data_IF_471866968996
#
_entry.id   IF_471866968996
#
_cell.length_a   1.000
_cell.length_b   1.000
_cell.length_c   1.000
_cell.angle_alpha   90.00
_cell.angle_beta   90.00
_cell.angle_gamma   90.00
#
_symmetry.space_group_name_H-M   'P 1'
#
loop_
_entity.id
_entity.type
_entity.pdbx_description
1 polymer ?
#
# COMPACT_ATOMS: atom_id res chain seq x y z
N UNK A 1 -7.41 0.14 14.36
CA UNK A 1 -5.83 0.41 14.37
C UNK A 1 -5.61 -0.90 13.74
N UNK A 2 -6.21 -2.14 13.73
CA UNK A 2 -6.06 -3.64 13.78
C UNK A 2 -6.20 -4.36 12.39
N UNK A 3 -5.96 -5.02 11.50
CA UNK A 3 -5.99 -5.61 10.58
C UNK A 3 -5.66 -7.13 9.81
N UNK A 4 -5.49 -7.80 11.19
CA UNK A 4 -4.72 -9.16 11.15
C UNK A 4 -3.81 -9.15 10.85
N UNK A 5 -3.17 -10.13 9.65
CA UNK A 5 -2.52 -11.09 8.97
C UNK A 5 -1.77 -10.19 7.93
N UNK A 6 -2.29 -8.62 7.65
CA UNK A 6 -1.25 -7.97 6.59
C UNK A 6 -0.06 -8.12 6.91
N UNK A 7 0.61 -7.97 5.46
CA UNK A 7 1.83 -7.84 5.01
C UNK A 7 2.74 -7.13 6.31
N UNK A 8 2.89 -6.11 6.74
CA UNK A 8 3.37 -5.70 7.86
C UNK A 8 3.24 -6.59 9.20
N UNK A 9 2.40 -6.84 9.61
CA UNK A 9 2.01 -7.61 10.97
C UNK A 9 2.64 -8.89 10.60
N UNK A 10 2.37 -9.38 9.59
CA UNK A 10 3.12 -11.27 9.43
C UNK A 10 4.66 -11.14 9.08
N UNK A 11 5.43 -9.95 8.46
CA UNK A 11 6.61 -9.26 8.73
C UNK A 11 7.26 -9.32 9.72
N UNK A 12 6.56 -8.60 11.08
CA UNK A 12 6.95 -8.95 12.01
C UNK A 12 6.95 -9.93 12.88
N UNK A 13 6.03 -10.97 12.84
CA UNK A 13 5.59 -12.01 13.24
C UNK A 13 6.76 -13.00 12.88
N UNK A 14 7.15 -12.57 11.66
CA UNK A 14 8.03 -13.58 10.90
C UNK A 14 9.61 -13.21 11.49
N UNK A 15 10.27 -12.22 12.16
CA UNK A 15 11.34 -11.58 12.66
C UNK A 15 11.20 -12.01 14.42
N UNK A 16 9.93 -11.76 15.04
CA UNK A 16 10.15 -12.37 16.48
C UNK A 16 9.85 -13.89 16.47
N UNK A 17 9.59 -14.64 15.32
CA UNK A 17 10.24 -16.25 15.33
C UNK A 17 11.43 -16.70 15.34
N UNK A 18 12.52 -15.75 15.32
CA UNK A 18 14.06 -16.13 15.41
C UNK A 18 14.31 -15.75 16.69
N UNK A 19 13.19 -15.29 17.78
CA UNK A 19 13.76 -15.14 18.99
C UNK A 19 14.63 -13.15 19.07
N UNK A 20 14.52 -12.73 18.28
CA UNK A 20 14.52 -11.58 18.14
C UNK A 20 13.65 -10.48 18.43
N UNK A 21 14.51 -8.94 19.04
CA UNK A 21 14.14 -8.65 19.93
C UNK A 21 12.54 -7.53 19.52
N UNK A 22 11.83 -6.67 19.62
CA UNK A 22 10.45 -6.13 19.04
C UNK A 22 11.06 -4.75 18.11
N UNK A 23 12.20 -4.33 18.54
CA UNK A 23 13.13 -2.58 17.59
C UNK A 23 13.19 -3.67 16.39
N UNK A 24 13.96 -4.95 16.07
CA UNK A 24 13.72 -5.38 14.75
C UNK A 24 12.82 -5.55 14.25
N UNK A 25 11.30 -6.39 14.81
CA UNK A 25 10.59 -6.46 14.21
C UNK A 25 9.53 -5.47 14.07
N UNK A 26 9.50 -4.28 14.75
CA UNK A 26 8.96 -2.85 14.45
C UNK A 26 9.43 -2.80 12.93
N UNK A 27 10.91 -2.64 12.73
CA UNK A 27 11.28 -1.57 12.07
C UNK A 27 11.16 -2.36 10.85
N UNK A 28 11.52 -4.25 10.54
CA UNK A 28 11.22 -4.60 9.87
C UNK A 28 9.53 -4.45 9.55
N UNK A 29 8.49 -4.58 10.31
CA UNK A 29 7.42 -4.35 9.80
C UNK A 29 6.74 -2.81 9.16
N UNK A 30 7.54 -1.98 9.72
CA UNK A 30 7.77 -0.59 8.71
C UNK A 30 8.42 -0.76 7.61
N UNK A 31 9.04 -1.27 7.40
CA UNK A 31 10.00 -1.32 5.63
C UNK A 31 9.26 -2.57 4.84
N UNK A 32 8.18 -3.46 5.39
CA UNK A 32 6.94 -4.10 4.26
C UNK A 32 6.01 -2.93 4.10
N UNK A 33 5.65 -2.04 5.27
CA UNK A 33 3.90 -1.42 5.02
C UNK A 33 4.62 -0.17 4.39
N UNK A 34 5.99 0.30 4.15
CA UNK A 34 6.32 1.54 3.30
C UNK A 34 5.94 0.79 1.67
N UNK A 35 5.85 -0.27 1.30
CA UNK A 35 5.30 -0.69 0.29
C UNK A 35 4.37 -0.47 -0.53
N UNK A 36 4.63 0.12 -1.89
CA UNK A 36 3.37 0.64 -2.66
C UNK A 36 2.09 0.32 -2.65
N UNK A 37 1.91 -1.05 -2.76
CA UNK A 37 1.05 -2.54 -2.64
C UNK A 37 0.42 -2.78 -0.85
N UNK A 38 0.97 -1.84 0.45
CA UNK A 38 0.77 -1.68 1.39
C UNK A 38 0.20 -0.45 2.11
N UNK A 39 1.05 0.03 3.12
CA UNK A 39 0.72 1.47 3.17
C UNK A 39 1.12 2.38 3.02
N UNK A 40 2.14 2.21 1.67
CA UNK A 40 2.41 3.34 0.80
C UNK A 40 1.09 3.51 -0.18
N UNK A 41 0.36 2.52 -0.32
CA UNK A 41 -1.02 3.28 -1.46
C UNK A 41 -1.38 4.23 -1.01
N UNK A 42 -1.67 4.95 0.22
CA UNK A 42 -2.45 6.30 0.32
C UNK A 42 -2.02 7.45 0.06
N UNK A 43 -0.38 7.87 0.05
CA UNK A 43 0.78 8.67 -0.82
C UNK A 43 0.54 8.07 -2.27
N UNK A 44 0.53 7.39 -2.73
CA UNK A 44 -0.14 7.05 -4.30
C UNK A 44 -1.57 7.64 -4.77
N UNK A 45 -2.61 7.44 -4.23
CA UNK A 45 -3.83 7.73 -3.98
C UNK A 45 -3.70 9.32 -3.63
N UNK A 46 -3.00 9.82 -3.29
CA UNK A 46 -2.49 11.39 -3.07
C UNK A 46 -2.07 12.02 -4.54
N UNK A 47 -1.06 11.33 -4.83
CA UNK A 47 -0.41 11.50 -6.36
C UNK A 47 -1.19 11.25 -7.50
N UNK A 48 -2.19 10.22 -7.44
CA UNK A 48 -2.95 10.08 -8.78
C UNK A 48 -4.22 11.30 -8.08
N UNK A 49 -4.77 11.68 -7.25
CA UNK A 49 -5.67 12.81 -7.58
C UNK A 49 -5.18 13.79 -7.88
N UNK A 50 -3.93 14.20 -7.45
CA UNK A 50 -3.01 15.41 -8.29
C UNK A 50 -2.93 15.59 -9.91
N UNK A 51 -2.53 14.10 -10.05
CA UNK A 51 -2.51 13.67 -11.43
C UNK A 51 -3.82 14.22 -12.15
N UNK A 52 -4.78 13.61 -11.65
CA UNK A 52 -6.22 13.67 -12.34
C UNK A 52 -6.62 15.53 -12.13
N UNK A 53 -6.35 16.28 -10.79
CA UNK A 53 -6.56 17.46 -10.99
C UNK A 53 -7.76 18.00 -10.62
N UNK A 54 -9.04 17.84 -11.29
CA UNK A 54 -10.58 17.53 -11.69
C UNK A 54 -11.12 16.87 -11.89
N UNK A 55 -12.57 17.09 -10.86
CA UNK A 55 -13.32 15.50 -11.28
C UNK A 55 -13.74 15.34 -12.52
N UNK A 56 -14.23 16.56 -13.12
CA UNK A 56 -14.33 16.22 -14.85
C UNK A 56 -13.46 14.99 -15.59
N UNK A 57 -11.64 14.86 -15.24
CA UNK A 57 -10.94 14.44 -15.92
C UNK A 57 -10.93 13.42 -15.10
N UNK A 58 -11.50 12.86 -14.40
CA UNK A 58 -11.35 11.26 -13.24
C UNK A 58 -11.57 10.29 -14.83
N UNK A 59 -12.57 9.99 -15.29
CA UNK A 59 -13.20 8.99 -16.16
C UNK A 59 -12.08 8.80 -17.39
N UNK A 60 -11.48 9.97 -18.15
CA UNK A 60 -10.83 10.22 -18.98
C UNK A 60 -8.93 9.65 -18.15
N UNK A 61 -9.15 9.66 -17.32
CA UNK A 61 -7.74 9.05 -16.44
C UNK A 61 -7.77 7.99 -16.31
N UNK A 62 -9.14 7.23 -15.86
CA UNK A 62 -9.25 6.13 -15.47
C UNK A 62 -9.06 4.86 -17.17
N UNK A 63 -9.59 5.57 -17.92
CA UNK A 63 -9.84 4.75 -19.20
C UNK A 63 -8.31 4.68 -19.84
N UNK A 64 -7.55 5.59 -19.59
CA UNK A 64 -6.07 5.27 -20.20
C UNK A 64 -5.33 4.61 -19.06
N UNK A 65 -5.35 4.97 -17.90
CA UNK A 65 -4.77 3.91 -17.15
C UNK A 65 -5.16 1.99 -16.83
N UNK A 66 -6.54 2.06 -17.20
CA UNK A 66 -6.82 0.51 -17.96
C UNK A 66 -6.31 -0.02 -19.12
N UNK A 67 -6.39 1.17 -19.85
CA UNK A 67 -6.06 0.56 -21.32
C UNK A 67 -4.12 0.38 -21.27
N UNK A 68 -3.31 1.15 -20.35
CA UNK A 68 -2.18 0.78 -19.95
C UNK A 68 -1.60 -0.05 -18.98
N UNK A 69 -2.91 -0.68 -18.61
CA UNK A 69 -2.82 -1.71 -17.25
C UNK A 69 -2.10 -1.44 -16.25
N UNK A 70 -2.03 0.23 -15.78
CA UNK A 70 -1.66 0.71 -14.92
C UNK A 70 -2.34 0.63 -13.75
N UNK A 71 -1.63 0.23 -12.27
CA UNK A 71 -2.57 -0.20 -11.03
C UNK A 71 -2.90 0.70 -10.67
N UNK A 72 -4.56 0.79 -10.37
CA UNK A 72 -5.24 1.91 -9.90
C UNK A 72 -5.12 2.11 -8.58
N UNK A 73 -4.54 2.93 -8.08
CA UNK A 73 -4.24 3.07 -6.07
C UNK A 73 -5.36 3.42 -5.44
N UNK A 74 -5.79 2.66 -4.25
CA UNK A 74 -6.57 2.87 -3.85
C UNK A 74 -7.89 1.87 -3.67
N UNK A 75 -7.71 0.73 -5.01
CA UNK A 75 -8.19 -0.17 -5.38
C UNK A 75 -7.64 -1.51 -5.18
N UNK A 76 -8.37 -3.18 -4.96
CA UNK A 76 -7.65 -3.99 -5.12
C UNK A 76 -7.28 -4.08 -3.51
N UNK A 77 -8.28 -4.98 -2.85
CA UNK A 77 -8.30 -5.27 -1.49
C UNK A 77 -7.70 -7.22 -1.32
N UNK A 78 -6.70 -7.65 -1.24
CA UNK A 78 -6.52 -8.59 -0.92
C UNK A 78 -7.11 -9.53 0.22
N UNK A 79 -8.19 -8.74 0.68
CA UNK A 79 -8.61 -9.85 1.87
C UNK A 79 -8.62 -11.02 1.42
#
# INVERSE_FOLDING_TARGET
AEHELNASTFTARVVVSSLSDIYSAVTAGIGSLKGPLHGGANEAVMQMLLEIGEPSRAREWLLVALREKRKVMGFGHPV
#
